data_IF_056467369729
#
_entry.id   IF_056467369729
#
_cell.length_a   1.000
_cell.length_b   1.000
_cell.length_c   1.000
_cell.angle_alpha   90.00
_cell.angle_beta   90.00
_cell.angle_gamma   90.00
#
_symmetry.space_group_name_H-M   'P 1'
#
loop_
_entity.id
_entity.type
_entity.pdbx_description
1 polymer ?
#
# COMPACT_ATOMS: atom_id res chain seq x y z
N UNK A 1 -42.66 -48.64 26.99
CA UNK A 1 -42.13 -48.95 26.22
C UNK A 1 -41.96 -48.56 25.05
N UNK A 2 -41.08 -47.40 24.43
CA UNK A 2 -40.96 -46.93 23.56
C UNK A 2 -40.22 -45.25 23.51
N UNK A 3 -39.23 -46.20 23.03
CA UNK A 3 -37.60 -45.54 23.32
C UNK A 3 -37.81 -44.21 21.75
N UNK A 4 -37.66 -42.89 22.14
CA UNK A 4 -37.67 -41.97 20.73
C UNK A 4 -36.12 -41.35 21.19
N UNK A 5 -35.71 -41.65 19.79
CA UNK A 5 -34.21 -41.83 19.79
C UNK A 5 -34.29 -40.14 19.02
N UNK A 6 -33.81 -39.13 19.52
CA UNK A 6 -33.73 -37.78 19.09
C UNK A 6 -32.03 -37.67 18.53
N UNK A 7 -32.19 -37.95 16.97
CA UNK A 7 -30.58 -37.70 16.46
C UNK A 7 -30.51 -36.12 16.60
N UNK A 8 -29.59 -35.86 17.36
CA UNK A 8 -29.28 -34.45 17.20
C UNK A 8 -27.88 -34.70 16.24
N UNK A 9 -28.07 -33.81 15.18
CA UNK A 9 -27.27 -33.38 13.90
C UNK A 9 -26.99 -32.44 14.58
N UNK A 10 -25.48 -32.53 14.80
CA UNK A 10 -24.49 -31.10 15.31
C UNK A 10 -23.94 -31.41 13.42
N UNK A 11 -24.24 -30.29 12.80
CA UNK A 11 -23.41 -29.82 11.48
C UNK A 11 -22.42 -28.99 12.32
N UNK A 12 -21.23 -29.61 12.13
CA UNK A 12 -20.20 -29.31 12.10
C UNK A 12 -19.18 -28.08 10.72
N UNK A 13 -19.72 -26.70 10.50
CA UNK A 13 -19.59 -26.34 9.65
C UNK A 13 -17.85 -25.80 10.18
N UNK A 14 -17.23 -26.79 9.44
CA UNK A 14 -15.80 -26.21 9.39
C UNK A 14 -15.67 -25.39 8.53
N UNK A 15 -15.69 -23.86 9.49
CA UNK A 15 -15.30 -22.72 9.23
C UNK A 15 -13.67 -22.83 8.11
N UNK A 16 -13.61 -23.13 7.11
CA UNK A 16 -12.17 -22.80 6.48
C UNK A 16 -12.00 -21.27 6.63
N UNK A 17 -11.01 -20.74 7.29
CA UNK A 17 -11.04 -19.69 7.38
C UNK A 17 -9.57 -19.40 6.59
N UNK A 18 -9.59 -19.13 5.34
CA UNK A 18 -8.81 -18.85 4.73
C UNK A 18 -8.00 -18.20 5.45
N UNK A 19 -6.64 -17.95 5.68
CA UNK A 19 -6.01 -16.82 6.07
C UNK A 19 -6.44 -15.52 5.45
N UNK A 20 -6.67 -14.87 5.99
CA UNK A 20 -6.71 -13.38 5.41
C UNK A 20 -5.39 -12.71 5.00
N UNK A 21 -5.41 -13.07 3.65
CA UNK A 21 -4.04 -12.53 3.28
C UNK A 21 -4.08 -11.03 3.59
N UNK A 22 -3.43 -10.99 4.42
CA UNK A 22 -3.34 -9.86 4.75
C UNK A 22 -2.65 -8.90 3.97
N UNK A 23 -4.01 -7.99 3.17
CA UNK A 23 -3.53 -6.60 2.01
C UNK A 23 -2.26 -5.77 2.80
N UNK A 24 -1.03 -6.32 2.43
CA UNK A 24 -0.18 -5.36 2.59
C UNK A 24 -0.54 -3.87 2.02
N UNK A 25 -0.96 -2.66 2.38
CA UNK A 25 -1.10 -1.80 1.98
C UNK A 25 0.29 -1.27 1.10
N UNK A 26 0.06 -0.58 -0.02
CA UNK A 26 1.43 -0.66 -0.66
C UNK A 26 2.68 0.74 -0.16
N UNK A 27 1.79 1.30 0.88
CA UNK A 27 2.49 2.37 1.33
C UNK A 27 3.32 1.82 2.23
N UNK A 28 2.67 0.65 3.21
CA UNK A 28 3.98 -0.18 3.85
C UNK A 28 5.08 -0.71 3.22
N UNK A 29 5.38 -0.85 2.37
CA UNK A 29 6.36 -1.24 1.59
C UNK A 29 7.79 -1.07 2.06
N UNK A 30 8.64 -1.42 2.53
CA UNK A 30 10.12 -0.97 2.84
C UNK A 30 10.73 -0.38 1.50
N UNK A 31 11.22 0.89 2.02
CA UNK A 31 12.23 1.71 0.83
C UNK A 31 13.29 0.22 0.47
N UNK A 32 13.86 -0.39 1.10
CA UNK A 32 14.85 -1.68 0.51
C UNK A 32 14.24 -2.40 -0.43
N UNK A 33 12.86 -3.14 -0.82
CA UNK A 33 11.86 -3.56 -1.57
C UNK A 33 11.46 -2.91 -2.53
N UNK A 34 11.66 -0.95 -2.52
CA UNK A 34 11.19 -0.20 -3.50
C UNK A 34 12.80 -0.32 -4.68
N UNK A 35 13.57 -0.24 -3.85
CA UNK A 35 14.70 -0.38 -4.48
C UNK A 35 15.01 -1.37 -5.66
N UNK A 36 14.38 -2.73 -5.19
CA UNK A 36 14.38 -3.82 -6.18
C UNK A 36 13.28 -3.53 -7.12
N UNK A 37 11.97 -3.36 -6.78
CA UNK A 37 11.26 -3.03 -7.47
C UNK A 37 11.67 -2.01 -8.91
N UNK A 38 11.88 -1.27 -8.38
CA UNK A 38 11.97 0.21 -9.47
C UNK A 38 12.80 -0.72 -10.84
N UNK A 39 13.39 -1.77 -10.95
CA UNK A 39 14.30 -2.31 -12.04
C UNK A 39 13.30 -3.45 -12.67
N UNK A 40 11.69 -3.59 -12.11
CA UNK A 40 10.53 -4.31 -12.70
C UNK A 40 9.79 -3.66 -13.09
N UNK A 41 9.41 -3.11 -14.20
CA UNK A 41 8.49 -2.59 -14.78
C UNK A 41 7.14 -2.69 -14.34
N UNK A 42 6.68 -3.46 -14.17
CA UNK A 42 5.28 -3.41 -13.47
C UNK A 42 5.24 -2.56 -11.96
N UNK A 43 6.40 -2.88 -11.69
CA UNK A 43 6.51 -2.63 -9.82
C UNK A 43 6.76 -1.23 -9.96
N UNK A 44 7.82 -0.42 -10.49
CA UNK A 44 7.87 0.74 -11.07
C UNK A 44 6.88 1.59 -11.29
N UNK A 45 5.30 1.29 -12.18
CA UNK A 45 4.73 1.42 -12.54
C UNK A 45 3.42 1.87 -11.42
N UNK A 46 3.18 1.09 -10.50
CA UNK A 46 2.70 0.67 -9.65
C UNK A 46 3.17 1.69 -8.54
N UNK A 47 4.09 1.49 -8.31
CA UNK A 47 5.15 2.46 -7.16
C UNK A 47 4.72 4.16 -7.64
N UNK A 48 5.02 4.28 -8.73
CA UNK A 48 4.70 5.89 -9.55
C UNK A 48 2.92 5.82 -9.22
N UNK A 49 2.20 4.63 -9.64
CA UNK A 49 0.27 5.31 -9.88
C UNK A 49 0.13 5.07 -8.68
N UNK A 50 0.87 4.60 -7.25
CA UNK A 50 0.39 4.92 -5.69
C UNK A 50 0.78 6.01 -5.10
N UNK A 51 1.88 6.50 -5.40
CA UNK A 51 2.78 8.51 -5.42
C UNK A 51 1.79 9.12 -5.95
N UNK A 52 1.22 8.93 -6.86
CA UNK A 52 0.47 10.17 -7.35
C UNK A 52 -0.89 10.03 -6.72
N UNK A 53 -1.33 9.07 -6.56
CA UNK A 53 -2.74 8.33 -5.75
C UNK A 53 -2.73 9.19 -4.46
N UNK A 54 -1.55 9.03 -3.65
CA UNK A 54 -1.11 9.41 -2.11
C UNK A 54 -1.41 11.39 -2.48
N UNK A 55 -0.64 11.67 -3.62
CA UNK A 55 -0.46 13.25 -3.92
C UNK A 55 -1.95 13.71 -3.76
N UNK A 56 -3.03 13.32 -4.57
CA UNK A 56 -4.66 13.57 -5.38
C UNK A 56 -4.53 13.10 -3.21
N UNK A 57 -5.31 12.35 -2.68
CA UNK A 57 -5.66 11.93 -1.64
C UNK A 57 -5.51 13.33 -0.61
N UNK A 58 -4.33 13.50 -0.58
CA UNK A 58 -3.43 14.67 0.43
C UNK A 58 -3.88 15.80 -0.26
N UNK A 59 -3.74 16.16 -1.65
CA UNK A 59 -4.47 17.87 -1.63
C UNK A 59 -5.63 17.50 -1.45
N UNK A 60 -6.58 16.87 -1.60
CA UNK A 60 -8.68 16.82 -1.67
C UNK A 60 -8.23 17.18 0.05
N UNK A 61 -7.71 16.33 0.34
CA UNK A 61 -7.64 16.35 2.57
C UNK A 61 -7.17 17.94 2.93
N UNK A 62 -6.20 18.56 2.37
CA UNK A 62 -5.42 19.92 2.86
C UNK A 62 -6.04 20.96 1.96
N UNK A 63 -7.39 20.90 1.14
CA UNK A 63 -7.30 21.50 0.57
C UNK A 63 -6.40 22.77 -0.38
N UNK A 64 -5.32 21.57 -0.95
CA UNK A 64 -4.19 22.22 -2.05
C UNK A 64 -4.24 21.78 -3.02
N UNK A 65 -3.01 22.45 -3.82
CA UNK A 65 -2.55 21.53 -4.85
C UNK A 65 -0.69 21.66 -5.02
N UNK A 66 -0.04 20.97 -4.48
CA UNK A 66 1.20 20.50 -4.09
C UNK A 66 1.24 19.61 -5.28
N UNK A 67 2.44 19.71 -6.06
CA UNK A 67 2.71 19.47 -7.61
C UNK A 67 2.80 19.79 -8.77
N UNK A 68 1.61 20.65 -8.52
CA UNK A 68 0.63 20.66 -9.61
C UNK A 68 2.04 21.55 -10.98
N UNK A 69 1.69 20.95 -11.96
CA UNK A 69 2.79 21.52 -13.32
C UNK A 69 3.96 20.25 -12.97
N UNK A 70 4.44 20.00 -11.70
CA UNK A 70 5.16 19.06 -11.78
C UNK A 70 5.03 17.42 -12.87
N UNK A 71 6.15 17.47 -13.08
CA UNK A 71 6.36 16.06 -13.61
C UNK A 71 6.29 14.86 -13.04
N UNK A 72 5.06 13.60 -13.56
CA UNK A 72 5.50 12.66 -12.44
C UNK A 72 6.34 11.46 -12.46
N UNK A 73 7.18 11.67 -13.22
CA UNK A 73 8.48 10.77 -13.48
C UNK A 73 9.51 12.03 -12.28
N UNK A 74 9.19 12.93 -12.38
CA UNK A 74 10.00 13.96 -11.50
C UNK A 74 9.67 13.67 -9.96
N UNK A 75 8.85 13.86 -9.65
CA UNK A 75 7.62 13.53 -8.57
C UNK A 75 8.07 12.43 -7.74
N UNK A 76 8.50 11.06 -8.66
CA UNK A 76 8.87 9.57 -8.42
C UNK A 76 10.01 9.31 -8.10
N UNK A 77 10.99 10.18 -8.85
CA UNK A 77 12.54 9.73 -8.70
C UNK A 77 12.79 10.62 -7.93
N UNK A 78 12.08 11.71 -7.09
CA UNK A 78 12.54 12.42 -5.97
C UNK A 78 12.16 11.62 -4.78
N UNK A 79 11.12 10.84 -4.67
CA UNK A 79 10.41 9.40 -3.44
C UNK A 79 11.33 8.50 -3.95
N UNK A 80 11.78 8.27 -5.34
CA UNK A 80 12.76 6.96 -5.11
C UNK A 80 14.36 7.47 -4.13
N UNK A 81 14.92 8.28 -4.76
CA UNK A 81 15.80 9.05 -4.53
C UNK A 81 16.32 9.22 -2.84
N UNK A 82 14.69 9.54 -1.98
CA UNK A 82 14.54 9.69 -0.68
C UNK A 82 14.88 7.85 -0.17
N UNK A 83 14.09 6.55 -0.96
CA UNK A 83 14.51 5.20 -0.09
C UNK A 83 15.62 5.19 -0.36
N UNK A 84 16.44 5.40 -1.62
CA UNK A 84 17.96 5.17 -1.77
C UNK A 84 18.73 5.31 -0.56
N UNK A 85 18.49 6.55 0.05
CA UNK A 85 19.13 6.90 1.41
C UNK A 85 18.78 6.82 2.48
N UNK A 86 17.21 6.01 2.78
CA UNK A 86 16.50 5.45 3.91
C UNK A 86 15.74 4.02 3.94
N UNK A 87 16.90 2.75 3.85
CA UNK A 87 16.25 2.04 3.30
C UNK A 87 15.50 1.01 4.39
N UNK A 88 15.63 1.61 5.63
CA UNK A 88 14.62 1.45 6.68
C UNK A 88 13.24 2.02 7.26
N UNK A 89 13.03 2.84 6.07
CA UNK A 89 11.98 3.49 6.18
C UNK A 89 10.79 3.08 5.11
N UNK A 90 9.67 3.90 4.74
CA UNK A 90 8.65 2.96 4.06
C UNK A 90 8.61 4.09 2.90
N UNK A 91 8.36 2.86 2.01
CA UNK A 91 7.14 3.70 0.34
C UNK A 91 6.10 5.32 1.04
N UNK A 92 5.61 5.06 2.54
CA UNK A 92 4.53 6.23 2.70
C UNK A 92 5.52 7.38 3.26
N UNK A 93 6.51 6.75 4.36
CA UNK A 93 7.09 8.21 4.62
C UNK A 93 8.02 8.82 3.41
N UNK A 94 8.24 7.85 2.08
CA UNK A 94 8.73 8.44 1.09
C UNK A 94 7.89 9.41 0.20
N UNK A 95 6.90 9.16 0.41
CA UNK A 95 5.44 9.84 -0.54
C UNK A 95 5.24 10.96 0.73
N UNK A 96 5.57 10.69 1.73
CA UNK A 96 5.21 12.21 3.05
C UNK A 96 6.30 13.11 2.60
N UNK A 97 7.18 13.14 2.58
CA UNK A 97 8.85 13.44 2.21
C UNK A 97 8.31 14.65 1.23
N UNK A 98 8.08 13.64 0.23
CA UNK A 98 8.50 14.01 -1.13
C UNK A 98 7.15 15.50 -1.03
N UNK A 99 5.90 15.56 -0.66
CA UNK A 99 4.75 16.39 -0.71
C UNK A 99 5.31 17.32 0.25
N UNK A 100 5.88 16.85 1.28
CA UNK A 100 6.42 18.31 2.31
C UNK A 100 7.14 18.90 1.75
N UNK A 101 8.00 18.50 1.25
CA UNK A 101 9.10 19.23 0.82
C UNK A 101 8.61 19.79 -0.46
N UNK A 102 6.94 19.62 -1.47
CA UNK A 102 7.33 20.73 -2.37
C UNK A 102 6.04 21.72 -2.31
N UNK A 103 5.47 21.74 -1.08
CA UNK A 103 4.75 23.14 -0.72
C UNK A 103 5.86 24.19 -0.31
#
# INVERSE_FOLDING_TARGET
>A
MKCAFVVAVVAVTALISEPAIAYTAKGAVPCSEVMVEHYIEGHRDMNRSWLLGYFTARNLHEDADVGRGVDDELIYDRAYKYCAANLDKSWDDAAHSVYDNML
#
